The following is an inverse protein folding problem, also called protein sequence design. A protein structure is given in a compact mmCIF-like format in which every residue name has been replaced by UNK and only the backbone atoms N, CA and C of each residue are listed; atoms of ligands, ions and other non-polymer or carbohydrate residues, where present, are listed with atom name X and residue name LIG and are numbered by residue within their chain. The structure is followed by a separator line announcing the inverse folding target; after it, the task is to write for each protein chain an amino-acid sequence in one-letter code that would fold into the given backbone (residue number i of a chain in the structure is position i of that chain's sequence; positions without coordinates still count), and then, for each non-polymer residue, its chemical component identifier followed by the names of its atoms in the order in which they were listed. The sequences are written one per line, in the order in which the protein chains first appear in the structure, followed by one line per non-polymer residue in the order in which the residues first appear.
data_IF_193756907682
#
_entry.id   IF_193756907682
#
_cell.length_a   1.000
_cell.length_b   1.000
_cell.length_c   1.000
_cell.angle_alpha   90.00
_cell.angle_beta   90.00
_cell.angle_gamma   90.00
#
_symmetry.space_group_name_H-M   'P 1'
#
loop_
_entity.id
_entity.type
_entity.pdbx_description
1 polymer ?
#
# COMPACT_ATOMS: atom_id res chain seq x y z
N UNK A 1 -18.05 4.95 -12.47
CA UNK A 1 -19.56 5.80 -12.32
C UNK A 1 -18.92 6.60 -11.13
N UNK A 2 -18.81 6.19 -9.81
CA UNK A 2 -18.83 6.57 -8.76
C UNK A 2 -17.78 8.14 -8.87
N UNK A 3 -16.55 7.98 -9.08
CA UNK A 3 -15.63 8.89 -10.01
C UNK A 3 -15.98 10.09 -11.05
N UNK A 4 -16.51 9.40 -11.94
CA UNK A 4 -17.08 10.21 -12.79
C UNK A 4 -18.50 11.05 -12.02
N UNK A 5 -19.18 10.88 -11.28
CA UNK A 5 -20.11 11.58 -9.99
C UNK A 5 -19.05 12.75 -9.21
N UNK A 6 -17.88 12.63 -9.09
CA UNK A 6 -17.07 13.19 -8.40
C UNK A 6 -16.73 12.90 -6.94
N UNK A 7 -17.31 11.79 -6.62
CA UNK A 7 -17.26 10.82 -5.79
C UNK A 7 -15.44 10.54 -5.33
N UNK A 8 -15.23 11.01 -3.83
CA UNK A 8 -14.07 10.77 -3.36
C UNK A 8 -13.72 9.58 -3.29
N UNK A 9 -12.95 8.26 -3.99
CA UNK A 9 -13.06 6.98 -3.66
C UNK A 9 -11.48 6.72 -3.08
N UNK A 10 -11.22 5.90 -2.36
CA UNK A 10 -10.31 5.19 -1.64
C UNK A 10 -10.06 3.86 -1.88
N UNK A 11 -8.86 3.59 -1.80
CA UNK A 11 -8.06 2.00 -1.58
C UNK A 11 -8.03 2.15 -0.41
N UNK A 12 -8.20 0.53 0.27
CA UNK A 12 -8.08 0.19 1.54
C UNK A 12 -7.60 -1.52 1.24
N UNK A 13 -6.50 -2.09 2.18
CA UNK A 13 -6.67 -3.49 1.98
C UNK A 13 -7.65 -4.47 2.97
N UNK A 14 -8.82 -3.70 3.62
CA UNK A 14 -9.56 -4.06 4.98
C UNK A 14 -8.77 -5.29 5.56
N UNK A 15 -8.93 -6.05 6.20
CA UNK A 15 -8.14 -6.70 7.27
C UNK A 15 -7.48 -8.09 6.95
N UNK A 16 -6.65 -8.63 7.52
CA UNK A 16 -5.56 -9.69 7.18
C UNK A 16 -7.30 -11.03 6.99
N UNK A 17 -8.24 -11.21 7.90
CA UNK A 17 -9.21 -12.10 7.75
C UNK A 17 -9.80 -12.20 6.62
N UNK A 18 -9.79 -10.71 5.85
CA UNK A 18 -10.88 -10.67 4.64
C UNK A 18 -9.78 -11.01 3.44
N UNK A 19 -8.58 -10.54 3.87
CA UNK A 19 -7.67 -10.07 2.45
C UNK A 19 -6.87 -10.79 2.43
N UNK A 20 -6.53 -11.44 3.41
CA UNK A 20 -4.94 -12.37 3.75
C UNK A 20 -3.49 -11.25 3.80
N UNK A 21 -3.51 -10.06 3.54
CA UNK A 21 -2.36 -9.14 3.10
C UNK A 21 -2.93 -7.77 3.61
N UNK A 22 -1.74 -7.09 3.72
CA UNK A 22 -1.65 -5.52 3.86
C UNK A 22 -0.79 -4.79 2.96
N UNK A 23 -1.01 -5.38 1.63
CA UNK A 23 0.42 -4.89 0.91
C UNK A 23 -0.62 -3.48 -0.37
N UNK A 24 -0.90 -2.58 0.15
CA UNK A 24 -1.63 -0.99 -0.53
C UNK A 24 -0.81 -1.28 -2.28
N UNK A 25 0.23 -1.29 -2.60
CA UNK A 25 0.94 -1.96 -3.65
C UNK A 25 -0.20 -2.83 -4.77
N UNK A 26 -0.49 -3.98 -4.37
CA UNK A 26 -0.66 -5.00 -4.37
C UNK A 26 -2.39 -4.57 -4.93
N UNK A 27 -3.20 -3.99 -3.72
CA UNK A 27 -4.50 -3.88 -3.93
C UNK A 27 -4.35 -2.66 -5.24
N UNK A 28 -3.80 -1.66 -5.78
CA UNK A 28 -3.61 -0.87 -6.60
C UNK A 28 -3.21 -1.42 -8.08
N UNK A 29 -2.42 -2.79 -7.85
CA UNK A 29 -2.45 -3.80 -9.15
C UNK A 29 -4.12 -4.04 -9.72
N UNK A 30 -4.57 -4.87 -8.35
CA UNK A 30 -5.70 -5.40 -8.38
C UNK A 30 -6.78 -4.75 -8.75
N UNK A 31 -7.11 -3.35 -8.34
CA UNK A 31 -8.04 -2.05 -8.77
C UNK A 31 -7.52 -1.93 -10.42
N UNK A 32 -6.77 -1.43 -10.58
CA UNK A 32 -6.34 -0.99 -12.08
C UNK A 32 -6.92 -2.41 -12.76
N UNK A 33 -6.37 -3.58 -12.72
CA UNK A 33 -6.87 -4.49 -13.30
C UNK A 33 -7.74 -4.96 -13.54
N UNK A 34 -8.62 -4.90 -12.31
CA UNK A 34 -9.84 -5.48 -12.77
C UNK A 34 -10.86 -4.25 -13.34
N UNK A 35 -10.94 -3.47 -13.22
CA UNK A 35 -11.82 -2.60 -13.63
C UNK A 35 -11.43 -2.54 -15.69
N UNK A 36 -9.85 -2.95 -15.59
CA UNK A 36 -10.06 -2.89 -17.11
C UNK A 36 -10.72 -4.32 -17.95
N UNK A 37 -10.29 -5.23 -16.72
CA UNK A 37 -11.23 -6.69 -17.54
C UNK A 37 -12.72 -6.40 -17.81
N UNK A 38 -13.49 -5.65 -16.32
CA UNK A 38 -15.07 -5.59 -16.16
C UNK A 38 -15.44 -4.54 -16.96
N UNK A 39 -14.60 -3.57 -17.55
CA UNK A 39 -15.29 -2.54 -18.62
C UNK A 39 -14.72 -2.95 -20.04
N UNK A 40 -14.09 -3.54 -20.41
CA UNK A 40 -13.33 -4.39 -21.57
C UNK A 40 -12.52 -3.10 -21.69
N UNK A 41 -11.53 -1.93 -21.24
CA UNK A 41 -11.27 -0.58 -21.27
C UNK A 41 -9.87 -0.89 -21.11
N UNK A 42 -9.03 -0.87 -21.70
CA UNK A 42 -7.43 -1.12 -20.88
C UNK A 42 -7.03 0.95 -20.34
N UNK A 43 -7.90 1.56 -20.84
CA UNK A 43 -7.79 2.79 -20.30
C UNK A 43 -8.40 3.18 -19.27
N UNK A 44 -9.15 2.67 -18.55
CA UNK A 44 -9.80 2.36 -17.17
C UNK A 44 -9.21 2.50 -16.32
N UNK A 45 -8.85 3.23 -15.33
CA UNK A 45 -8.48 3.03 -13.89
C UNK A 45 -6.90 3.05 -14.15
N UNK A 46 -6.44 4.76 -14.91
CA UNK A 46 -5.09 4.78 -14.97
C UNK A 46 -4.28 4.37 -14.00
N UNK A 47 -2.72 4.19 -14.04
CA UNK A 47 -2.66 4.58 -12.98
C UNK A 47 -1.89 5.26 -11.97
N UNK A 48 -2.03 6.33 -12.58
CA UNK A 48 -1.99 7.71 -11.94
C UNK A 48 -3.37 7.91 -11.42
N UNK A 49 -4.87 7.52 -11.46
CA UNK A 49 -6.39 7.75 -10.83
C UNK A 49 -5.78 6.40 -9.77
N UNK A 50 -5.49 5.45 -9.63
CA UNK A 50 -5.08 4.29 -8.55
C UNK A 50 -4.14 4.81 -7.36
N UNK A 51 -3.18 5.36 -7.88
CA UNK A 51 -2.19 5.75 -7.10
C UNK A 51 -2.99 7.26 -6.46
N UNK A 52 -3.65 7.76 -6.59
CA UNK A 52 -4.13 8.80 -5.93
C UNK A 52 -5.17 8.21 -5.06
N UNK A 53 -5.65 7.35 -5.32
CA UNK A 53 -6.93 6.70 -4.66
C UNK A 53 -6.06 5.88 -3.26
N UNK A 54 -4.99 5.66 -3.77
CA UNK A 54 -3.94 4.56 -1.90
C UNK A 54 -3.74 5.86 -1.36
N UNK A 55 -3.03 7.31 -2.08
CA UNK A 55 -2.64 8.31 -1.25
C UNK A 55 -3.74 9.71 -1.05
N UNK A 56 -3.75 10.38 -2.16
CA UNK A 56 -4.03 12.06 -1.93
C UNK A 56 -5.95 11.62 -1.73
N UNK A 57 -6.29 11.29 -2.49
CA UNK A 57 -7.54 10.52 -2.43
C UNK A 57 -8.00 9.94 -1.17
N UNK A 58 -6.93 8.83 -0.52
CA UNK A 58 -7.07 8.06 0.82
C UNK A 58 -7.14 9.07 1.32
N UNK A 59 -6.30 9.88 1.65
CA UNK A 59 -6.36 10.81 2.91
C UNK A 59 -7.20 11.72 2.93
N UNK A 60 -8.05 11.99 2.03
CA UNK A 60 -9.17 13.37 1.88
C UNK A 60 -10.36 12.80 2.20
N UNK A 61 -10.41 11.21 1.62
CA UNK A 61 -11.61 10.51 1.99
C UNK A 61 -11.81 9.74 3.67
N UNK A 62 -10.78 10.04 4.57
CA UNK A 62 -10.25 10.28 5.58
C UNK A 62 -10.39 11.54 6.59
N UNK A 63 -10.80 12.86 5.44
CA UNK A 63 -10.85 14.31 6.17
C UNK A 63 -9.30 14.49 6.97
N UNK A 64 -8.32 13.80 6.14
CA UNK A 64 -6.90 14.20 6.29
C UNK A 64 -6.21 14.88 4.98
N UNK A 65 -6.70 15.26 4.36
CA UNK A 65 -6.12 15.87 2.57
C UNK A 65 -5.40 16.98 3.26
N UNK A 66 -6.04 17.87 4.06
CA UNK A 66 -5.00 18.85 4.45
C UNK A 66 -4.03 18.65 5.45
N UNK A 67 -3.43 17.86 5.80
CA UNK A 67 -2.50 17.37 6.56
C UNK A 67 -1.14 16.29 5.84
N UNK A 68 -2.24 15.27 5.18
CA UNK A 68 -1.03 14.40 4.11
C UNK A 68 -1.56 13.66 2.99
N UNK A 69 -1.20 12.82 2.84
CA UNK A 69 -1.31 12.21 1.19
C UNK A 69 -0.73 12.45 -0.33
N UNK A 70 0.42 13.73 0.63
CA UNK A 70 0.71 14.33 -0.62
C UNK A 70 2.37 14.73 -0.25
N UNK A 71 3.25 15.31 -1.33
CA UNK A 71 4.60 15.79 -0.66
C UNK A 71 4.42 16.91 -1.40
N UNK A 72 4.22 18.07 0.19
CA UNK A 72 4.17 19.25 -0.17
C UNK A 72 4.76 20.37 1.12
N UNK A 73 5.10 21.78 0.93
CA UNK A 73 5.60 22.06 2.01
C UNK A 73 4.18 22.21 3.09
N UNK A 74 4.36 22.01 4.17
CA UNK A 74 3.93 22.18 4.99
C UNK A 74 2.89 21.00 5.69
N UNK A 75 2.67 20.28 4.51
CA UNK A 75 2.71 18.97 4.79
C UNK A 75 3.37 17.79 6.15
N UNK A 76 2.21 16.79 6.34
CA UNK A 76 2.85 15.93 7.47
C UNK A 76 4.16 15.19 7.01
N UNK A 77 4.89 14.54 7.25
CA UNK A 77 5.99 13.81 6.43
C UNK A 77 5.89 12.21 6.50
N UNK A 78 4.72 11.95 5.93
CA UNK A 78 4.47 10.14 5.80
C UNK A 78 4.67 10.21 4.29
N UNK A 79 6.00 9.03 4.48
CA UNK A 79 6.67 8.60 3.12
C UNK A 79 7.47 7.19 3.16
N UNK A 80 7.15 6.92 1.88
CA UNK A 80 7.71 5.73 1.70
C UNK A 80 8.45 5.66 0.42
N UNK A 81 10.19 5.12 0.97
CA UNK A 81 10.90 5.17 -0.63
C UNK A 81 11.29 3.80 -0.76
N UNK A 82 11.21 3.74 -2.17
CA UNK A 82 11.00 2.28 -2.94
C UNK A 82 12.70 2.20 -3.74
N UNK A 83 12.96 0.61 -3.70
CA UNK A 83 14.11 0.57 -4.41
C UNK A 83 13.91 -0.07 -5.70
N UNK A 84 14.68 1.24 -6.81
CA UNK A 84 13.88 0.92 -7.79
C UNK A 84 15.35 0.08 -8.43
N UNK A 85 16.00 -0.14 -7.91
CA UNK A 85 17.29 -0.71 -8.17
C UNK A 85 17.22 -2.18 -8.10
N UNK A 86 15.89 -2.93 -8.65
CA UNK A 86 15.80 -4.27 -8.95
C UNK A 86 15.38 -4.78 -10.47
N UNK A 87 15.55 -6.15 -10.66
CA UNK A 87 15.76 -6.74 -11.46
C UNK A 87 14.25 -6.82 -12.62
N UNK A 88 13.25 -6.56 -11.56
CA UNK A 88 11.61 -6.84 -12.25
C UNK A 88 11.42 -5.20 -11.91
N UNK A 89 12.19 -4.16 -11.93
CA UNK A 89 11.49 -3.20 -11.96
C UNK A 89 12.85 -2.05 -12.66
N UNK A 90 13.32 -2.69 -13.42
CA UNK A 90 14.26 -2.60 -14.65
C UNK A 90 14.05 -3.02 -15.96
N UNK A 91 13.76 -2.10 -17.22
CA UNK A 91 14.20 -0.41 -17.45
C UNK A 91 13.15 0.31 -16.67
N UNK A 92 12.96 1.43 -16.36
CA UNK A 92 12.10 2.58 -15.75
C UNK A 92 11.17 3.35 -16.94
N UNK A 93 10.40 3.09 -17.52
CA UNK A 93 9.74 3.84 -18.41
C UNK A 93 8.76 5.03 -17.84
N UNK A 94 7.88 4.31 -16.63
CA UNK A 94 7.13 5.31 -16.28
C UNK A 94 6.87 4.93 -14.68
N UNK A 95 7.07 6.19 -13.95
CA UNK A 95 7.07 5.77 -12.36
C UNK A 95 5.44 5.20 -11.84
N UNK A 96 4.78 5.79 -12.46
CA UNK A 96 3.35 5.70 -12.04
C UNK A 96 3.28 4.07 -12.65
N UNK A 97 3.41 3.73 -13.58
CA UNK A 97 2.79 2.27 -14.36
C UNK A 97 3.69 1.48 -12.99
N UNK A 98 5.07 1.61 -12.87
CA UNK A 98 6.12 0.55 -11.73
C UNK A 98 5.33 0.40 -10.55
N UNK A 99 4.95 1.72 -9.86
CA UNK A 99 4.71 1.71 -8.93
C UNK A 99 3.26 0.95 -9.03
N UNK A 100 2.10 1.32 -9.63
CA UNK A 100 1.21 0.31 -9.50
C UNK A 100 1.09 -1.03 -10.00
N UNK A 101 1.75 -1.78 -11.13
CA UNK A 101 1.65 -2.75 -11.81
C UNK A 101 3.20 -3.60 -11.80
N UNK A 102 4.46 -3.40 -10.99
CA UNK A 102 5.14 -3.98 -11.08
C UNK A 102 6.15 -3.74 -9.70
N UNK A 103 5.68 -2.81 -8.91
CA UNK A 103 6.46 -2.48 -7.03
C UNK A 103 5.28 -3.61 -6.44
N UNK A 104 6.16 -3.76 -4.94
CA UNK A 104 5.67 -4.75 -4.00
C UNK A 104 5.80 -4.37 -2.74
N UNK A 105 5.20 -4.64 -2.16
CA UNK A 105 5.75 -4.33 -0.67
C UNK A 105 7.23 -4.37 -0.05
N UNK A 106 8.00 -5.74 -0.56
CA UNK A 106 8.79 -5.98 -0.23
C UNK A 106 10.18 -4.60 -1.09
N UNK A 107 9.97 -4.23 -1.92
CA UNK A 107 10.38 -3.24 -2.31
C UNK A 107 10.57 -1.57 -1.85
N UNK A 108 9.52 -1.81 -0.57
CA UNK A 108 9.67 -0.34 -0.29
C UNK A 108 10.71 -0.62 0.63
N UNK A 109 11.72 0.16 0.96
CA UNK A 109 13.01 0.32 1.68
C UNK A 109 12.99 1.39 2.88
N UNK A 110 12.43 2.04 2.77
CA UNK A 110 12.38 3.12 4.09
C UNK A 110 10.77 3.69 4.36
N UNK A 111 10.83 3.90 5.76
CA UNK A 111 9.03 4.44 5.76
C UNK A 111 9.47 5.42 6.83
N UNK A 112 8.46 6.58 6.78
CA UNK A 112 8.96 7.67 7.40
C UNK A 112 7.41 7.92 8.01
N UNK A 113 7.24 7.93 9.26
CA UNK A 113 5.53 8.08 9.70
C UNK A 113 5.42 9.49 10.62
N UNK A 114 5.05 10.68 10.14
CA UNK A 114 4.55 11.85 10.76
C UNK A 114 6.14 12.08 11.23
N UNK A 115 6.79 12.05 10.19
CA UNK A 115 8.45 12.94 10.56
C UNK A 115 9.24 11.66 11.39
N UNK A 116 8.93 10.25 11.93
CA UNK A 116 9.55 9.73 12.63
C UNK A 116 10.14 8.72 11.33
N UNK A 117 11.19 8.48 11.27
CA UNK A 117 11.89 7.03 10.61
C UNK A 117 11.10 6.20 11.52
N UNK A 118 10.47 4.91 10.65
CA UNK A 118 10.43 3.64 11.66
C UNK A 118 10.75 2.57 10.89
N UNK A 119 10.80 2.84 9.73
CA UNK A 119 12.02 1.52 8.61
C UNK A 119 13.09 2.26 7.63
N UNK A 120 14.11 1.65 8.10
CA UNK A 120 15.37 1.80 6.96
C UNK A 120 15.85 0.02 6.35
N UNK A 121 16.25 0.62 5.05
CA UNK A 121 16.95 -0.21 4.51
C UNK A 121 16.20 -1.66 5.12
N UNK A 122 14.86 -2.06 5.09
CA UNK A 122 14.04 -2.75 5.43
C UNK A 122 13.72 -3.60 6.67
N UNK A 123 14.72 -2.44 7.69
CA UNK A 123 14.85 -3.11 8.45
C UNK A 123 13.70 -2.16 9.61
N UNK A 124 13.01 -2.59 10.64
CA UNK A 124 11.85 -1.35 11.48
C UNK A 124 12.54 -1.56 12.33
N UNK A 125 12.84 -0.22 12.82
CA UNK A 125 12.81 0.94 14.01
C UNK A 125 12.56 0.71 15.14
N UNK A 126 11.20 0.61 15.09
CA UNK A 126 9.93 0.74 16.47
C UNK A 126 10.09 -0.59 17.33
N UNK A 127 9.91 -2.00 17.10
CA UNK A 127 9.99 -2.98 17.35
C UNK A 127 10.90 -4.03 17.26
N UNK A 128 10.74 -5.37 17.30
CA UNK A 128 11.39 -6.35 17.29
C UNK A 128 11.07 -7.07 16.68
N UNK A 129 11.06 -7.39 15.23
CA UNK A 129 10.30 -8.26 14.36
C UNK A 129 10.41 -9.68 14.56
N UNK A 130 11.29 -10.16 15.17
CA UNK A 130 11.51 -11.72 15.31
C UNK A 130 10.97 -11.92 16.49
N UNK A 131 10.75 -11.02 17.98
CA UNK A 131 10.02 -11.12 18.93
C UNK A 131 8.17 -11.40 19.06
N UNK A 132 8.22 -10.65 17.93
CA UNK A 132 6.70 -9.83 17.27
C UNK A 132 6.25 -11.53 16.68
N UNK A 133 7.15 -11.63 15.75
CA UNK A 133 6.39 -13.35 15.09
C UNK A 133 6.56 -14.84 16.08
N UNK A 134 7.54 -14.75 16.84
CA UNK A 134 7.71 -15.54 18.08
C UNK A 134 6.19 -15.32 19.04
N UNK A 135 5.78 -14.58 19.25
CA UNK A 135 4.39 -14.58 20.32
C UNK A 135 3.52 -14.54 19.30
N UNK A 136 3.55 -14.31 17.91
CA UNK A 136 2.26 -14.62 17.16
C UNK A 136 1.98 -16.16 17.06
N UNK A 137 3.25 -16.97 16.90
CA UNK A 137 3.89 -18.27 16.15
C UNK A 137 3.08 -18.97 18.19
N UNK A 138 3.39 -18.71 18.81
CA UNK A 138 2.65 -19.02 20.01
C UNK A 138 1.58 -18.96 20.10
N UNK A 139 0.82 -17.63 19.65
CA UNK A 139 -0.38 -17.49 19.99
C UNK A 139 -1.30 -18.50 19.06
N UNK A 140 -0.43 -18.80 17.82
CA UNK A 140 -1.19 -19.70 17.02
C UNK A 140 -1.07 -21.03 17.56
N UNK A 141 -0.17 -21.74 17.99
CA UNK A 141 0.03 -23.02 18.21
C UNK A 141 -1.57 -22.90 19.75
N UNK A 142 -1.66 -22.05 20.48
CA UNK A 142 -2.35 -22.18 21.31
C UNK A 142 -3.89 -22.27 20.86
N UNK A 143 -4.24 -21.68 19.94
CA UNK A 143 -5.52 -21.82 19.06
C UNK A 143 -5.50 -23.20 18.32
N UNK A 144 -4.26 -23.65 17.56
CA UNK A 144 -4.58 -25.13 16.88
C UNK A 144 -4.78 -26.18 17.94
N UNK A 145 -4.12 -26.46 19.24
CA UNK A 145 -4.41 -26.72 20.31
C UNK A 145 -5.84 -26.96 20.97
N UNK A 146 -6.20 -25.89 20.98
CA UNK A 146 -7.88 -25.36 21.25
C UNK A 146 -9.08 -26.32 20.50
N UNK A 147 -8.34 -25.81 19.31
CA UNK A 147 -9.11 -26.57 17.83
C UNK A 147 -8.88 -28.37 18.10
N UNK A 148 -8.00 -29.13 18.42
CA UNK A 148 -7.90 -30.21 18.47
C UNK A 148 -7.13 -30.45 17.00
N UNK A 149 -6.28 -29.40 16.47
CA UNK A 149 -5.18 -29.53 15.26
C UNK A 149 -3.55 -30.08 15.57
#
# INVERSE_FOLDING_TARGET
DMLAAGVTVALGTDGCASNNNLDMLQEMDTAAKLHKVSRLDPTAMSARTVLRMATADGARALGLGAETGRLAPGMKADVIALDFNRPHLTPVYSEYSHLVYCATGPDVDTVVINGRLVMEGRKILTFDEQEAMDRVNAIARRIRASLGM
#
